data_IF_413503335437
#
_entry.id   IF_413503335437
#
_cell.length_a   1.000
_cell.length_b   1.000
_cell.length_c   1.000
_cell.angle_alpha   90.00
_cell.angle_beta   90.00
_cell.angle_gamma   90.00
#
_symmetry.space_group_name_H-M   'P 1'
#
loop_
_entity.id
_entity.type
_entity.pdbx_description
1 polymer ?
#
# COMPACT_ATOMS: atom_id res chain seq x y z
N UNK A 1 7.06 0.33 48.49
CA UNK A 1 6.80 1.55 47.67
C UNK A 1 6.40 0.38 46.24
N UNK A 2 5.92 0.38 45.45
CA UNK A 2 5.69 0.34 44.12
C UNK A 2 5.89 1.30 43.17
N UNK A 3 6.34 0.76 41.93
CA UNK A 3 7.07 1.10 40.98
C UNK A 3 6.38 0.98 39.56
N UNK A 4 5.95 2.13 39.33
CA UNK A 4 4.89 1.90 37.72
C UNK A 4 6.30 1.09 36.05
N UNK A 5 5.77 0.09 35.63
CA UNK A 5 6.40 -0.05 34.72
C UNK A 5 6.74 0.37 33.60
N UNK A 6 5.56 1.07 33.03
CA UNK A 6 5.90 2.29 31.93
C UNK A 6 6.56 3.48 32.48
N UNK A 7 6.29 4.49 33.43
CA UNK A 7 7.38 5.78 33.69
C UNK A 7 8.33 5.74 34.35
N UNK A 8 7.87 4.29 35.32
CA UNK A 8 9.36 4.44 36.69
C UNK A 8 9.22 4.92 37.76
N UNK A 9 8.11 5.97 37.72
CA UNK A 9 7.45 6.82 38.80
C UNK A 9 7.53 5.49 40.37
N UNK A 10 7.93 6.00 41.21
CA UNK A 10 7.82 5.24 42.60
C UNK A 10 6.30 5.92 43.30
N UNK A 11 5.50 4.39 43.52
CA UNK A 11 4.34 5.01 44.26
C UNK A 11 4.48 4.82 45.94
N UNK A 12 3.66 5.70 46.70
CA UNK A 12 3.59 4.98 47.80
C UNK A 12 2.84 3.59 47.88
N UNK A 13 3.17 2.36 48.17
CA UNK A 13 2.34 1.04 48.22
C UNK A 13 2.46 0.53 49.74
N UNK A 14 1.50 1.12 50.90
CA UNK A 14 1.23 0.74 52.00
C UNK A 14 0.68 -0.24 52.54
N UNK A 15 0.13 -1.59 52.92
CA UNK A 15 -0.53 -3.08 52.84
C UNK A 15 -1.99 -2.14 53.58
N UNK A 16 -1.83 -1.09 54.17
CA UNK A 16 -3.20 -0.41 54.97
C UNK A 16 -3.82 0.50 54.17
N UNK A 17 -3.44 0.69 52.95
CA UNK A 17 -3.78 2.14 51.70
C UNK A 17 -3.81 1.08 50.88
N UNK A 18 -5.73 0.75 50.17
CA UNK A 18 -6.21 0.12 49.15
C UNK A 18 -4.85 0.61 48.21
N UNK A 19 -5.67 -0.15 47.04
CA UNK A 19 -4.42 -0.36 46.06
C UNK A 19 -5.56 0.91 44.74
N UNK A 20 -6.13 1.40 45.33
CA UNK A 20 -7.23 2.42 44.61
C UNK A 20 -6.03 3.61 43.55
N UNK A 21 -4.77 3.92 44.49
CA UNK A 21 -4.46 5.39 43.60
C UNK A 21 -3.50 4.43 42.30
N UNK A 22 -3.42 3.57 43.01
CA UNK A 22 -2.24 2.85 41.89
C UNK A 22 -2.87 2.65 40.64
N UNK A 23 -3.79 2.09 40.64
CA UNK A 23 -5.03 1.84 39.76
C UNK A 23 -5.60 3.47 38.57
N UNK A 24 -5.48 4.35 39.57
CA UNK A 24 -6.00 5.71 39.24
C UNK A 24 -4.26 6.38 38.53
N UNK A 25 -3.47 5.83 38.83
CA UNK A 25 -2.01 6.64 37.75
C UNK A 25 -1.78 5.05 36.89
N UNK A 26 -2.36 4.20 36.40
CA UNK A 26 -2.08 3.76 35.71
C UNK A 26 -3.53 4.35 34.38
N UNK A 27 -4.47 4.40 35.22
CA UNK A 27 -5.06 4.89 33.88
C UNK A 27 -4.70 6.71 33.55
N UNK A 28 -4.02 7.15 34.55
CA UNK A 28 -3.24 8.48 34.05
C UNK A 28 -1.52 8.70 33.76
N UNK A 29 -1.14 7.64 33.40
CA UNK A 29 0.56 7.18 33.42
C UNK A 29 0.91 7.99 32.18
N UNK A 30 1.10 8.99 32.09
CA UNK A 30 2.03 9.45 30.63
C UNK A 30 2.11 9.22 29.74
N UNK A 31 3.40 7.60 30.41
CA UNK A 31 3.65 6.80 29.33
C UNK A 31 2.41 5.83 29.24
N UNK A 32 1.54 5.71 29.74
CA UNK A 32 0.33 4.32 29.14
C UNK A 32 0.20 4.52 27.76
N UNK A 33 0.53 3.43 27.21
CA UNK A 33 0.46 2.93 25.77
C UNK A 33 -1.08 3.15 25.28
N UNK A 34 -1.46 4.36 24.51
CA UNK A 34 -2.54 4.39 23.72
C UNK A 34 -2.62 3.52 23.43
N UNK A 35 -4.04 2.86 23.31
CA UNK A 35 -4.59 1.80 22.29
C UNK A 35 -4.77 2.35 21.37
N UNK A 36 -5.26 3.56 20.84
CA UNK A 36 -5.68 4.32 20.29
C UNK A 36 -4.64 4.39 18.63
N UNK A 37 -4.72 3.76 18.31
CA UNK A 37 -4.28 3.84 16.57
C UNK A 37 -4.18 5.44 16.18
N UNK A 38 -4.87 6.13 16.35
CA UNK A 38 -5.01 7.52 15.86
C UNK A 38 -4.19 8.57 16.21
N UNK A 39 -4.12 8.28 17.43
CA UNK A 39 -2.57 8.81 18.30
C UNK A 39 -1.64 8.49 18.32
N UNK A 40 -1.50 6.94 17.89
CA UNK A 40 0.21 6.07 17.49
C UNK A 40 0.48 7.06 16.00
N UNK A 41 -0.74 7.03 14.79
CA UNK A 41 -0.50 7.64 13.45
C UNK A 41 -0.23 9.07 13.89
N UNK A 42 -0.53 10.13 15.00
CA UNK A 42 -0.18 11.21 15.40
C UNK A 42 1.14 11.42 15.65
N UNK A 43 1.81 10.24 16.27
CA UNK A 43 3.05 10.53 16.66
C UNK A 43 3.75 10.01 16.14
N UNK A 44 3.78 8.86 14.96
CA UNK A 44 4.66 9.05 13.89
C UNK A 44 4.45 10.24 12.60
N UNK A 45 4.07 10.60 12.54
CA UNK A 45 3.95 12.08 12.12
C UNK A 45 4.13 13.52 12.60
N UNK A 46 4.88 13.47 14.00
CA UNK A 46 5.11 14.28 14.51
C UNK A 46 6.87 14.83 13.74
N UNK A 47 6.71 16.33 13.07
CA UNK A 47 7.80 16.86 12.67
C UNK A 47 8.50 18.22 13.84
N UNK A 48 9.51 18.10 14.29
CA UNK A 48 9.94 19.26 14.74
C UNK A 48 10.48 20.14 14.10
N UNK A 49 10.04 21.22 13.72
CA UNK A 49 10.69 22.47 13.18
C UNK A 49 10.87 23.96 13.73
N UNK A 50 11.85 24.44 13.81
CA UNK A 50 11.79 25.73 14.86
C UNK A 50 11.18 25.58 16.35
N UNK A 51 11.08 24.44 16.86
CA UNK A 51 10.66 23.85 18.54
C UNK A 51 9.04 23.94 18.47
N UNK A 52 8.65 23.81 17.66
CA UNK A 52 7.25 23.96 17.35
C UNK A 52 6.78 22.20 16.93
N UNK A 53 5.98 20.88 17.65
CA UNK A 53 5.24 20.20 16.89
C UNK A 53 4.47 20.43 16.30
N UNK A 54 4.84 20.39 14.71
CA UNK A 54 3.58 20.00 13.23
C UNK A 54 2.96 18.68 14.03
N UNK A 55 1.49 18.66 14.01
CA UNK A 55 0.85 16.98 13.83
C UNK A 55 0.50 17.02 12.34
N UNK A 56 1.16 16.32 11.27
CA UNK A 56 0.19 16.02 10.06
C UNK A 56 -0.63 15.09 10.41
N UNK A 57 -2.20 15.23 10.38
CA UNK A 57 -3.10 14.19 10.64
C UNK A 57 -3.01 13.11 9.23
N UNK A 58 -2.72 11.90 9.30
CA UNK A 58 -2.65 10.79 8.19
C UNK A 58 -3.69 10.33 8.39
N UNK A 59 -4.48 10.78 7.35
CA UNK A 59 -5.84 10.30 6.40
C UNK A 59 -5.65 8.96 6.39
N UNK A 60 -5.92 7.72 6.50
CA UNK A 60 -6.08 6.37 6.00
C UNK A 60 -7.31 6.79 4.22
N UNK A 61 -6.72 6.63 3.27
CA UNK A 61 -7.36 6.45 2.02
C UNK A 61 -7.52 5.08 1.55
N UNK A 62 -8.20 4.44 2.05
CA UNK A 62 -8.58 2.73 0.89
C UNK A 62 -8.67 2.45 -0.06
N UNK A 63 -9.00 3.97 -1.05
CA UNK A 63 -8.88 3.79 -2.70
C UNK A 63 -7.51 3.66 -3.17
N UNK A 64 -6.84 4.41 -2.51
CA UNK A 64 -5.16 4.35 -2.62
C UNK A 64 -4.32 3.09 -2.03
N UNK A 65 -4.88 2.71 -1.03
CA UNK A 65 -4.67 1.21 -0.81
C UNK A 65 -5.10 0.21 -1.72
N UNK A 66 -6.27 0.20 -2.15
CA UNK A 66 -6.61 -0.59 -3.02
C UNK A 66 -5.65 -0.68 -4.40
N UNK A 67 -5.37 0.39 -4.70
CA UNK A 67 -4.75 1.06 -6.40
C UNK A 67 -3.53 0.60 -6.11
N UNK A 68 -2.73 0.40 -4.95
CA UNK A 68 -1.18 0.18 -4.70
C UNK A 68 -1.10 -1.54 -4.41
N UNK A 69 -2.19 -1.95 -3.68
CA UNK A 69 -2.24 -3.25 -4.34
C UNK A 69 -2.18 -3.77 -5.58
N UNK A 70 -3.31 -3.22 -5.70
CA UNK A 70 -3.73 -3.32 -7.44
C UNK A 70 -2.01 -3.30 -8.81
N UNK A 71 -1.31 -2.30 -8.07
CA UNK A 71 -0.10 -1.96 -8.93
C UNK A 71 0.96 -3.08 -8.40
N UNK A 72 0.89 -3.41 -6.78
CA UNK A 72 1.88 -4.24 -6.52
C UNK A 72 1.49 -5.73 -7.34
N UNK A 73 0.38 -6.41 -7.77
CA UNK A 73 0.04 -7.36 -7.64
C UNK A 73 0.49 -7.41 -9.39
N UNK A 74 0.33 -6.75 -10.18
CA UNK A 74 0.70 -6.21 -11.91
C UNK A 74 2.39 -6.03 -12.09
N UNK A 75 2.63 -5.40 -10.64
CA UNK A 75 4.37 -5.54 -11.09
C UNK A 75 4.68 -6.67 -10.57
N UNK A 76 4.43 -7.53 -9.46
CA UNK A 76 5.37 -8.92 -9.12
C UNK A 76 4.21 -9.90 -9.93
N UNK A 77 3.44 -10.04 -10.87
CA UNK A 77 2.40 -10.40 -11.50
C UNK A 77 2.08 -11.58 -10.30
N UNK A 78 1.48 -11.05 -9.20
CA UNK A 78 0.86 -12.61 -7.70
C UNK A 78 -0.53 -12.90 -8.44
N UNK A 79 -0.78 -14.01 -8.12
CA UNK A 79 -1.97 -14.38 -8.33
C UNK A 79 -3.60 -13.54 -7.53
N UNK A 80 -4.12 -13.58 -8.20
CA UNK A 80 -5.38 -12.54 -7.65
C UNK A 80 -6.22 -13.14 -6.81
N UNK A 81 -5.70 -14.47 -6.38
CA UNK A 81 -6.25 -15.04 -4.84
C UNK A 81 -5.61 -14.57 -3.74
N UNK A 82 -4.07 -13.84 -3.83
CA UNK A 82 -3.31 -13.52 -2.73
C UNK A 82 -4.67 -13.12 -1.69
N UNK A 83 -5.57 -11.74 -2.53
CA UNK A 83 -6.31 -11.42 -1.78
C UNK A 83 -7.24 -12.26 -0.66
N UNK A 84 -7.40 -13.38 -0.80
CA UNK A 84 -8.17 -14.29 -0.19
C UNK A 84 -7.37 -15.17 0.96
N UNK A 85 -5.94 -15.14 0.74
CA UNK A 85 -4.90 -16.10 1.58
C UNK A 85 -4.95 -15.45 3.36
N UNK A 86 -5.95 -16.57 3.84
CA UNK A 86 -5.95 -15.73 5.24
C UNK A 86 -4.17 -14.62 5.41
N UNK A 87 -3.18 -15.24 5.80
CA UNK A 87 -2.29 -15.48 6.00
C UNK A 87 -1.97 -13.60 5.07
N UNK A 88 -2.14 -13.32 3.81
CA UNK A 88 -1.97 -11.92 3.61
C UNK A 88 -2.93 -10.61 4.00
N UNK A 89 -4.46 -11.27 4.64
CA UNK A 89 -5.54 -10.69 5.22
C UNK A 89 -5.35 -10.64 6.25
N UNK A 90 -4.41 -11.80 7.38
CA UNK A 90 -4.22 -10.88 8.96
C UNK A 90 -2.59 -9.77 8.74
N UNK A 91 -1.66 -10.20 7.38
CA UNK A 91 -0.29 -9.24 7.51
C UNK A 91 -1.34 -7.65 7.25
N UNK A 92 -2.16 -7.57 6.17
CA UNK A 92 -2.55 -6.21 5.77
C UNK A 92 -3.78 -5.52 6.95
N UNK A 93 -4.18 -6.50 7.43
CA UNK A 93 -4.84 -5.82 9.06
C UNK A 93 -3.91 -5.53 10.00
N UNK A 94 -3.13 -6.34 10.13
CA UNK A 94 -1.78 -5.72 11.37
C UNK A 94 -0.95 -4.64 10.83
N UNK A 95 -0.71 -4.14 9.90
CA UNK A 95 -0.10 -3.22 9.04
C UNK A 95 -1.41 -2.10 9.40
N UNK A 96 -2.75 -2.16 8.85
CA UNK A 96 -3.60 -0.81 8.55
C UNK A 96 -4.91 -1.66 8.79
N UNK A 97 -5.93 -1.54 10.12
CA UNK A 97 -6.33 -2.16 10.67
C UNK A 97 -8.10 -1.85 9.92
N UNK A 98 -7.71 -0.31 9.45
CA UNK A 98 -9.36 0.21 8.58
C UNK A 98 -8.73 -0.22 7.53
N UNK A 99 -8.21 -0.97 7.00
CA UNK A 99 -7.80 -1.77 5.36
C UNK A 99 -9.22 -2.55 5.04
N UNK A 100 -10.04 -2.36 4.37
CA UNK A 100 -10.64 -3.22 4.01
C UNK A 100 -10.48 -4.28 2.80
N UNK A 101 -10.16 -5.55 3.31
CA UNK A 101 -9.69 -6.27 2.02
C UNK A 101 -10.72 -6.37 1.44
N UNK A 102 -10.52 -6.15 -0.20
CA UNK A 102 -11.49 -6.28 -1.45
C UNK A 102 -11.31 -7.84 -1.66
N UNK A 103 -12.15 -8.27 -2.14
CA UNK A 103 -13.10 -9.77 -3.08
C UNK A 103 -12.04 -9.50 -4.30
N UNK A 104 -11.12 -10.96 -5.19
CA UNK A 104 -11.28 -11.07 -6.30
C UNK A 104 -11.24 -10.16 -7.64
N UNK A 105 -12.53 -10.78 -7.40
CA UNK A 105 -13.70 -9.34 -8.43
C UNK A 105 -13.47 -8.17 -8.34
N UNK A 106 -13.02 -7.76 -7.55
CA UNK A 106 -12.79 -5.93 -7.00
C UNK A 106 -11.76 -5.69 -7.72
N UNK A 107 -10.63 -6.56 -7.35
CA UNK A 107 -9.01 -6.20 -7.66
C UNK A 107 -9.04 -6.69 -8.93
N UNK A 108 -9.50 -7.50 -9.55
CA UNK A 108 -9.76 -7.69 -10.97
C UNK A 108 -9.95 -6.60 -11.65
N UNK A 109 -10.90 -5.94 -11.43
CA UNK A 109 -11.76 -4.88 -12.16
C UNK A 109 -11.34 -3.81 -12.04
N UNK A 110 -10.43 -3.30 -10.47
CA UNK A 110 -9.17 -2.11 -10.50
C UNK A 110 -8.13 -2.27 -11.77
N UNK A 111 -7.51 -3.62 -11.40
CA UNK A 111 -6.42 -4.15 -12.84
C UNK A 111 -6.88 -3.69 -14.27
N UNK A 112 -8.17 -4.00 -14.28
CA UNK A 112 -8.68 -3.80 -15.80
C UNK A 112 -8.77 -2.04 -15.96
N UNK A 113 -8.78 -1.11 -15.04
CA UNK A 113 -8.85 0.15 -14.79
C UNK A 113 -7.66 0.44 -15.45
N UNK A 114 -6.71 0.76 -14.82
CA UNK A 114 -5.03 0.84 -14.53
C UNK A 114 -5.17 0.32 -15.83
N UNK A 115 -4.98 -0.98 -16.31
CA UNK A 115 -4.59 -0.87 -18.14
C UNK A 115 -5.08 -0.72 -18.65
N UNK A 116 -6.81 -0.02 -19.11
CA UNK A 116 -7.38 0.86 -19.91
C UNK A 116 -6.58 1.95 -19.82
N UNK A 117 -6.56 2.78 -18.86
CA UNK A 117 -5.87 3.87 -18.39
C UNK A 117 -4.30 4.43 -19.19
N UNK A 118 -3.58 3.01 -18.78
CA UNK A 118 -2.11 3.10 -19.04
C UNK A 118 -2.58 2.72 -20.41
N UNK A 119 -2.89 1.94 -20.86
CA UNK A 119 -3.09 1.92 -23.00
C UNK A 119 -3.74 3.42 -23.70
N UNK A 120 -4.59 3.53 -22.85
CA UNK A 120 -4.90 5.37 -23.69
C UNK A 120 -3.51 5.97 -23.41
N UNK A 121 -2.89 6.42 -22.40
CA UNK A 121 -1.37 6.82 -21.91
C UNK A 121 -0.47 6.53 -23.34
N UNK A 122 -0.47 5.30 -23.50
CA UNK A 122 0.14 4.47 -24.29
C UNK A 122 0.33 5.53 -26.25
N UNK A 123 -0.91 4.87 -26.19
CA UNK A 123 -1.52 5.33 -27.56
C UNK A 123 -1.35 6.94 -27.52
N UNK A 124 -1.70 7.75 -26.61
CA UNK A 124 -1.56 9.42 -26.68
C UNK A 124 0.06 9.45 -27.12
N UNK A 125 1.12 9.01 -26.50
CA UNK A 125 2.28 8.98 -26.65
C UNK A 125 2.44 8.50 -27.88
N UNK A 126 2.37 7.59 -28.54
CA UNK A 126 2.18 7.11 -29.79
C UNK A 126 2.12 8.29 -31.05
N UNK A 127 0.42 8.70 -30.47
CA UNK A 127 0.06 10.00 -31.74
C UNK A 127 0.85 10.80 -31.71
N UNK A 128 2.12 11.19 -30.75
CA UNK A 128 2.55 12.25 -30.50
C UNK A 128 4.01 12.10 -30.99
N UNK A 129 4.47 10.93 -31.40
CA UNK A 129 5.49 10.46 -32.04
C UNK A 129 5.60 11.40 -33.12
N UNK A 130 6.96 11.73 -33.55
CA UNK A 130 7.17 12.37 -35.13
C UNK A 130 8.19 11.09 -35.97
N UNK A 131 8.88 10.20 -35.25
CA UNK A 131 9.86 9.38 -35.24
C UNK A 131 9.16 8.04 -36.17
N UNK A 132 9.46 7.87 -36.76
CA UNK A 132 9.11 6.44 -37.36
C UNK A 132 9.16 5.24 -36.17
N UNK A 133 8.48 4.33 -36.19
CA UNK A 133 8.02 3.11 -35.17
C UNK A 133 8.29 1.69 -36.24
N UNK A 134 9.43 1.04 -35.61
CA UNK A 134 9.63 -0.12 -35.92
C UNK A 134 8.46 -1.14 -35.51
N UNK A 135 8.25 -2.30 -36.66
CA UNK A 135 6.86 -3.27 -35.68
C UNK A 135 7.80 -4.50 -35.35
N UNK A 136 7.97 -4.81 -34.22
CA UNK A 136 7.75 -6.52 -34.62
C UNK A 136 6.99 -7.32 -33.81
N UNK A 137 6.66 -8.58 -34.75
CA UNK A 137 5.48 -9.61 -33.88
C UNK A 137 6.29 -10.64 -33.72
N UNK A 138 6.08 -11.57 -33.02
CA UNK A 138 5.89 -12.81 -32.22
C UNK A 138 5.02 -13.80 -32.08
N UNK A 139 4.83 -14.74 -32.27
CA UNK A 139 3.60 -16.06 -32.58
C UNK A 139 4.09 -17.33 -31.83
N UNK A 140 2.85 -17.81 -30.83
CA UNK A 140 3.27 -18.81 -30.23
C UNK A 140 1.90 -19.60 -30.25
N UNK A 141 2.11 -20.91 -29.88
CA UNK A 141 0.93 -21.56 -29.37
C UNK A 141 1.00 -22.09 -27.71
N UNK A 142 -0.05 -21.76 -26.68
CA UNK A 142 0.23 -22.01 -25.75
C UNK A 142 -0.08 -23.51 -25.55
N UNK A 143 0.76 -24.30 -24.84
CA UNK A 143 1.30 -25.67 -24.31
C UNK A 143 -0.34 -26.10 -23.51
N UNK A 144 -0.93 -24.76 -22.79
CA UNK A 144 -2.06 -25.14 -22.29
C UNK A 144 -3.24 -25.33 -22.46
N UNK A 145 -3.48 -24.11 -23.46
CA UNK A 145 -5.08 -24.24 -24.00
C UNK A 145 -4.90 -24.42 -25.68
N UNK A 146 -4.14 -24.82 -25.54
CA UNK A 146 -3.79 -24.89 -27.47
C UNK A 146 -4.01 -23.83 -28.36
N UNK A 147 -4.39 -22.53 -27.43
CA UNK A 147 -4.86 -20.75 -28.62
C UNK A 147 -3.59 -21.10 -29.17
N UNK A 148 -3.49 -19.84 -30.40
CA UNK A 148 -2.37 -19.59 -31.03
C UNK A 148 -2.54 -18.13 -30.02
N UNK A 149 -1.05 -17.57 -30.12
CA UNK A 149 -1.01 -15.82 -29.74
C UNK A 149 -0.21 -15.22 -30.37
N UNK A 150 -0.34 -13.90 -30.64
CA UNK A 150 0.17 -13.21 -31.71
C UNK A 150 0.69 -11.72 -30.36
N UNK A 151 2.29 -11.51 -30.15
CA UNK A 151 2.36 -10.47 -29.87
C UNK A 151 2.75 -9.28 -30.88
N UNK A 152 2.47 -7.83 -30.70
CA UNK A 152 2.84 -7.05 -31.83
C UNK A 152 3.83 -5.77 -31.44
N UNK A 153 5.01 -5.53 -30.77
CA UNK A 153 5.71 -4.58 -30.12
C UNK A 153 6.16 -3.38 -31.31
N UNK A 154 5.64 -2.33 -30.35
CA UNK A 154 6.83 -1.46 -31.05
C UNK A 154 7.78 -0.81 -30.43
N UNK A 155 9.13 -0.48 -31.09
CA UNK A 155 10.30 0.34 -30.87
C UNK A 155 10.10 1.80 -31.63
N UNK A 156 10.32 2.77 -30.79
CA UNK A 156 10.61 3.63 -31.46
C UNK A 156 11.51 4.34 -30.38
N UNK A 157 12.00 5.86 -30.84
CA UNK A 157 12.99 6.64 -30.33
C UNK A 157 12.35 7.59 -29.88
N UNK A 158 12.52 7.98 -28.29
CA UNK A 158 12.14 9.18 -27.64
C UNK A 158 12.44 10.51 -28.03
N UNK A 159 11.71 11.73 -27.18
CA UNK A 159 12.37 13.15 -26.77
C UNK A 159 13.57 13.32 -26.79
N UNK A 160 13.83 12.00 -25.75
CA UNK A 160 15.21 12.05 -24.94
C UNK A 160 16.13 10.78 -25.63
N UNK A 161 16.47 10.64 -26.61
CA UNK A 161 17.28 9.92 -27.25
C UNK A 161 17.24 8.40 -27.03
N UNK A 162 16.16 8.20 -26.42
CA UNK A 162 16.12 6.68 -25.47
C UNK A 162 15.18 5.29 -26.51
N UNK A 163 15.97 4.69 -26.82
CA UNK A 163 14.59 3.43 -27.31
C UNK A 163 13.96 2.98 -26.15
N UNK A 164 12.57 2.67 -26.95
CA UNK A 164 11.44 2.48 -26.36
C UNK A 164 10.62 1.30 -26.88
N UNK A 165 10.76 0.32 -26.18
CA UNK A 165 9.70 -1.09 -26.27
C UNK A 165 8.74 -1.29 -25.86
N UNK A 166 7.58 -0.89 -26.44
CA UNK A 166 6.33 -1.44 -26.11
C UNK A 166 5.30 -2.50 -26.49
N UNK A 167 4.56 -3.28 -25.80
CA UNK A 167 3.95 -3.97 -26.37
C UNK A 167 2.37 -3.59 -26.76
N UNK A 168 1.72 -3.37 -27.69
CA UNK A 168 0.81 -2.52 -28.21
C UNK A 168 -0.19 -3.67 -28.33
N UNK A 169 -0.24 -4.60 -28.80
CA UNK A 169 -1.00 -6.08 -28.39
C UNK A 169 -0.55 -7.25 -28.59
N UNK A 170 -1.46 -8.66 -27.80
CA UNK A 170 -1.14 -9.62 -27.63
C UNK A 170 -2.92 -10.40 -27.64
#
# INVERSE_FOLDING_TARGET
>A
MAICNKCERKLKANSKNGTKHLHEHLNRCPKRDNQDIRQTLLRANARISDGKTEYRSFIFDQELSRRELANAIILHEYPLAIVDHAGFKSFASSLQPLFKMVTRNTIKSDILKIHESEKEKAYKLLEKLDSRIAITTDMWTSNHNKKGYMAITGHFIDESWILQSRILRY
#
